data_IF_081127703025
#
_entry.id   IF_081127703025
#
_cell.length_a   1.000
_cell.length_b   1.000
_cell.length_c   1.000
_cell.angle_alpha   90.00
_cell.angle_beta   90.00
_cell.angle_gamma   90.00
#
_symmetry.space_group_name_H-M   'P 1'
#
loop_
_entity.id
_entity.type
_entity.pdbx_description
1 polymer ?
#
# COMPACT_ATOMS: atom_id res chain seq x y z
N UNK A 1 16.34 -1.66 -31.79
CA UNK A 1 15.72 -0.40 -31.42
C UNK A 1 14.43 -0.67 -31.34
N UNK A 2 14.20 -1.14 -30.19
CA UNK A 2 12.57 -1.17 -28.85
C UNK A 2 12.68 0.14 -28.09
N UNK A 3 11.48 0.87 -28.38
CA UNK A 3 10.58 1.98 -27.48
C UNK A 3 10.10 1.59 -26.71
N UNK A 4 10.69 1.39 -25.47
CA UNK A 4 9.58 1.18 -24.27
C UNK A 4 8.84 2.46 -24.52
N UNK A 5 7.54 2.35 -24.12
CA UNK A 5 6.56 3.14 -24.23
C UNK A 5 6.57 2.86 -22.46
N UNK A 6 6.36 4.08 -22.04
CA UNK A 6 6.42 4.38 -20.81
C UNK A 6 5.00 5.12 -20.65
N UNK A 7 3.93 4.50 -20.07
CA UNK A 7 2.43 4.94 -19.76
C UNK A 7 2.55 5.01 -18.31
N UNK A 8 2.14 6.11 -18.18
CA UNK A 8 2.07 7.19 -16.54
C UNK A 8 0.55 6.63 -16.31
N UNK A 9 0.56 5.79 -14.94
CA UNK A 9 -1.08 5.46 -14.53
C UNK A 9 -1.37 6.70 -13.39
N UNK A 10 -1.47 7.48 -12.99
CA UNK A 10 -1.92 7.74 -11.83
C UNK A 10 -3.05 7.38 -11.03
N UNK A 11 -2.80 5.98 -10.14
CA UNK A 11 -3.73 5.77 -9.54
C UNK A 11 -4.33 6.54 -8.27
N UNK A 12 -5.20 7.48 -8.54
CA UNK A 12 -5.80 8.36 -7.39
C UNK A 12 -6.74 6.89 -6.81
N UNK A 13 -6.21 7.31 -5.26
CA UNK A 13 -6.77 6.09 -4.27
C UNK A 13 -8.22 7.36 -3.63
N UNK A 14 -8.80 7.44 -3.82
CA UNK A 14 -10.19 8.18 -3.26
C UNK A 14 -10.58 8.12 -2.26
N UNK A 15 -9.66 8.32 -0.51
CA UNK A 15 -10.04 8.08 0.91
C UNK A 15 -10.29 9.21 0.96
N UNK A 16 -11.66 9.54 1.28
CA UNK A 16 -12.08 10.49 1.82
C UNK A 16 -11.78 11.18 3.44
N UNK A 17 -10.96 11.49 3.94
CA UNK A 17 -10.07 12.36 4.61
C UNK A 17 -9.77 13.14 4.33
N UNK A 18 -9.84 14.42 4.81
CA UNK A 18 -9.76 15.77 4.60
C UNK A 18 -7.95 15.98 4.04
N UNK A 19 -7.75 16.56 2.56
CA UNK A 19 -6.80 17.57 2.10
C UNK A 19 -5.01 17.46 2.78
N UNK A 20 -4.48 16.40 1.84
CA UNK A 20 -3.29 17.27 1.73
C UNK A 20 -2.46 16.35 1.07
N UNK A 21 -3.07 16.08 -0.29
CA UNK A 21 -1.83 15.40 -1.52
C UNK A 21 -0.50 15.66 -1.49
N UNK A 22 0.29 14.74 -0.60
CA UNK A 22 1.79 14.49 -1.22
C UNK A 22 1.87 13.66 -2.24
N UNK A 23 2.41 14.56 -3.44
CA UNK A 23 2.88 13.99 -4.69
C UNK A 23 4.53 13.52 -4.17
N UNK A 24 4.37 11.79 -4.01
CA UNK A 24 5.88 11.21 -4.12
C UNK A 24 5.87 10.80 -5.46
N UNK A 25 6.78 11.19 -5.97
CA UNK A 25 7.21 10.32 -7.38
C UNK A 25 8.22 9.23 -7.39
N UNK A 26 8.20 8.25 -6.94
CA UNK A 26 8.97 7.19 -6.72
C UNK A 26 8.64 6.20 -7.84
N UNK A 27 9.84 5.80 -9.08
CA UNK A 27 10.17 4.90 -9.74
C UNK A 27 9.86 3.81 -9.40
N UNK A 28 8.48 3.10 -9.36
CA UNK A 28 7.96 1.40 -9.01
C UNK A 28 7.45 1.41 -10.19
N UNK A 29 8.47 -0.31 -9.85
CA UNK A 29 7.83 -1.42 -10.93
C UNK A 29 6.24 -1.52 -11.12
N UNK A 30 5.83 -1.17 -11.90
CA UNK A 30 4.04 -0.83 -11.98
C UNK A 30 3.63 -2.28 -11.11
N UNK A 31 4.01 -3.62 -10.75
CA UNK A 31 3.40 -4.58 -10.00
C UNK A 31 4.27 -4.70 -8.71
N UNK A 32 4.89 -3.27 -7.99
CA UNK A 32 5.25 -3.46 -6.45
C UNK A 32 4.60 -1.96 -6.19
N UNK A 33 3.35 -2.45 -4.90
CA UNK A 33 2.70 -1.53 -4.39
C UNK A 33 3.13 -0.96 -3.29
N UNK A 34 3.66 -0.02 -3.12
CA UNK A 34 4.40 1.00 -1.71
C UNK A 34 3.54 1.73 -1.17
N UNK A 35 2.91 1.54 -0.22
CA UNK A 35 1.74 2.60 0.57
C UNK A 35 2.59 3.12 1.37
N UNK A 36 2.84 4.56 1.05
CA UNK A 36 3.22 5.68 2.44
C UNK A 36 1.88 5.50 3.44
N UNK A 37 2.17 5.79 4.71
CA UNK A 37 1.35 6.02 5.51
C UNK A 37 1.54 7.06 5.46
N UNK A 38 0.29 8.27 5.36
CA UNK A 38 0.06 9.53 5.93
C UNK A 38 0.62 9.43 7.24
N UNK A 39 1.76 10.10 7.49
CA UNK A 39 1.88 10.42 8.78
C UNK A 39 1.52 12.51 8.82
N UNK A 40 0.79 12.40 10.16
CA UNK A 40 0.83 13.75 10.23
C UNK A 40 2.08 14.83 9.86
N UNK A 41 2.14 15.70 9.10
CA UNK A 41 2.98 16.41 8.84
C UNK A 41 3.75 16.65 10.29
N UNK A 42 3.21 17.45 11.38
CA UNK A 42 3.76 17.38 12.65
C UNK A 42 4.51 16.42 13.68
N UNK A 43 4.10 15.51 12.84
CA UNK A 43 4.40 14.22 13.97
C UNK A 43 5.53 13.42 13.28
N UNK A 44 5.81 13.96 11.91
CA UNK A 44 6.76 13.51 10.77
C UNK A 44 8.30 13.35 11.52
N UNK A 45 8.80 12.27 11.70
CA UNK A 45 10.27 12.18 11.99
C UNK A 45 11.20 13.28 11.24
N UNK A 46 10.85 13.81 10.33
CA UNK A 46 11.53 14.23 9.40
C UNK A 46 10.91 15.86 9.40
N UNK A 47 10.25 16.17 9.77
CA UNK A 47 9.84 17.38 10.16
C UNK A 47 10.58 18.77 10.19
N UNK A 48 11.86 19.10 10.51
CA UNK A 48 12.83 19.29 10.38
C UNK A 48 13.71 19.22 9.17
N UNK A 49 13.52 18.64 8.52
CA UNK A 49 14.18 18.29 6.94
C UNK A 49 15.63 18.03 6.99
N UNK A 50 16.01 17.02 8.28
CA UNK A 50 17.46 16.43 8.56
C UNK A 50 18.23 16.57 7.31
N UNK A 51 19.29 17.05 7.01
CA UNK A 51 20.48 16.81 5.97
C UNK A 51 21.38 15.77 6.21
N UNK A 52 21.72 15.24 4.99
CA UNK A 52 22.42 13.90 4.92
C UNK A 52 23.64 14.35 4.23
N UNK A 53 24.49 13.69 4.20
CA UNK A 53 25.93 13.32 3.35
C UNK A 53 25.70 12.05 2.97
N UNK A 54 26.26 11.89 1.29
CA UNK A 54 26.98 10.51 1.28
C UNK A 54 28.70 10.39 1.77
N UNK A 55 28.86 9.52 2.26
CA UNK A 55 29.96 9.04 2.47
C UNK A 55 30.60 8.00 1.59
N UNK A 56 31.63 8.45 0.93
CA UNK A 56 32.17 7.51 -0.18
C UNK A 56 33.03 6.64 -0.05
N UNK A 57 33.20 5.09 -0.03
CA UNK A 57 34.36 4.45 0.35
C UNK A 57 34.98 4.13 -1.24
N UNK A 58 35.87 3.37 -0.81
CA UNK A 58 36.09 3.08 -2.55
C UNK A 58 36.05 1.74 -2.84
N UNK A 59 35.62 2.15 -3.92
CA UNK A 59 34.86 0.76 -4.99
C UNK A 59 35.93 -0.05 -5.87
N UNK A 60 35.83 -1.58 -5.64
CA UNK A 60 36.83 -2.23 -6.50
C UNK A 60 37.05 -2.15 -7.73
N UNK A 61 35.55 -1.37 -8.18
CA UNK A 61 35.06 -1.53 -9.53
C UNK A 61 34.95 -0.56 -9.90
N UNK A 62 35.58 0.42 -11.41
CA UNK A 62 35.33 1.26 -11.74
C UNK A 62 34.34 2.13 -11.94
N UNK A 63 33.03 1.27 -12.36
CA UNK A 63 32.16 1.74 -12.33
C UNK A 63 31.18 1.47 -11.43
N UNK A 64 31.35 1.47 -10.12
CA UNK A 64 30.45 1.28 -9.09
C UNK A 64 30.91 2.20 -7.85
N UNK A 65 30.09 2.59 -7.36
CA UNK A 65 30.37 3.27 -5.24
C UNK A 65 29.78 2.95 -4.79
N UNK A 66 30.93 2.26 -3.38
CA UNK A 66 30.32 2.34 -2.59
C UNK A 66 29.68 3.27 -1.43
N UNK A 67 28.47 3.39 -0.83
CA UNK A 67 28.07 4.51 -0.41
C UNK A 67 27.49 3.98 0.57
N UNK A 68 27.44 5.14 1.80
CA UNK A 68 26.49 4.89 2.82
C UNK A 68 26.46 6.99 3.45
N UNK A 69 25.19 6.76 3.34
CA UNK A 69 24.51 8.11 3.66
C UNK A 69 24.60 7.92 5.04
N UNK A 70 24.96 9.41 6.12
CA UNK A 70 25.02 9.69 7.11
C UNK A 70 24.10 11.17 7.32
N UNK A 71 23.67 10.96 8.55
CA UNK A 71 23.35 12.21 9.22
C UNK A 71 24.43 13.53 9.50
N UNK A 72 24.83 14.87 9.60
CA UNK A 72 25.70 15.90 9.41
C UNK A 72 26.55 15.17 11.29
N UNK A 73 26.21 14.58 11.68
CA UNK A 73 26.95 13.95 13.00
C UNK A 73 27.35 12.71 12.95
N UNK A 74 27.65 12.20 11.31
CA UNK A 74 28.02 10.90 11.57
C UNK A 74 27.36 9.36 11.72
N UNK A 75 25.80 10.32 12.48
CA UNK A 75 25.07 9.05 12.72
C UNK A 75 24.85 8.57 11.27
N UNK A 76 24.94 6.86 11.15
CA UNK A 76 24.38 6.17 10.03
C UNK A 76 22.83 6.17 9.79
N UNK A 77 22.30 6.86 8.40
CA UNK A 77 21.16 6.93 7.55
C UNK A 77 20.93 5.31 6.86
N UNK A 78 21.85 5.34 6.31
CA UNK A 78 21.66 3.59 5.95
C UNK A 78 22.96 2.69 6.02
N UNK A 79 22.44 1.49 5.52
CA UNK A 79 23.79 0.25 5.41
C UNK A 79 24.73 0.86 4.41
N UNK A 80 25.94 0.62 4.21
CA UNK A 80 26.71 0.38 2.87
C UNK A 80 26.25 -0.22 1.84
N UNK A 81 25.68 0.54 0.87
CA UNK A 81 25.30 -0.56 -0.69
C UNK A 81 26.39 0.34 -2.07
N UNK A 82 26.36 -0.74 -2.70
CA UNK A 82 27.30 -0.37 -3.81
C UNK A 82 25.91 0.19 -5.15
N UNK A 83 26.36 1.10 -5.66
CA UNK A 83 25.53 1.82 -6.81
C UNK A 83 26.41 1.96 -7.94
N UNK A 84 25.49 1.87 -9.17
CA UNK A 84 26.35 2.80 -10.30
C UNK A 84 26.13 4.51 -10.93
N UNK A 85 25.35 4.35 -10.00
CA UNK A 85 25.16 6.35 -9.74
C UNK A 85 26.18 6.80 -8.82
N UNK A 86 27.05 7.75 -9.44
CA UNK A 86 28.02 8.26 -8.29
C UNK A 86 26.81 9.53 -7.50
N UNK A 87 26.70 9.42 -6.24
CA UNK A 87 26.35 10.64 -5.37
C UNK A 87 26.90 11.36 -5.53
N UNK A 88 26.34 12.62 -5.14
CA UNK A 88 26.58 14.09 -5.51
C UNK A 88 27.47 14.14 -4.07
N UNK A 89 27.99 15.03 -3.92
CA UNK A 89 29.04 15.14 -3.23
C UNK A 89 28.45 16.33 -1.85
N UNK A 90 26.97 16.77 -2.03
CA UNK A 90 26.39 17.79 -1.28
C UNK A 90 25.82 17.75 -0.50
N UNK A 91 25.54 17.93 0.47
CA UNK A 91 24.12 17.50 1.43
C UNK A 91 22.81 17.46 0.88
N UNK A 92 22.01 16.57 1.02
CA UNK A 92 20.97 15.83 0.69
C UNK A 92 19.39 16.01 1.89
N UNK A 93 18.69 16.13 1.25
CA UNK A 93 17.35 15.56 2.18
C UNK A 93 17.59 14.12 2.75
N UNK A 94 17.67 13.79 3.92
CA UNK A 94 17.74 13.01 4.76
C UNK A 94 16.21 11.88 4.10
N UNK A 95 15.07 12.38 4.03
CA UNK A 95 14.10 11.28 3.66
C UNK A 95 14.25 10.83 2.24
N UNK A 96 14.87 11.67 1.27
CA UNK A 96 14.54 10.93 0.18
C UNK A 96 15.92 9.72 0.15
N UNK A 97 16.70 9.61 0.90
CA UNK A 97 17.75 8.76 0.97
C UNK A 97 17.31 7.43 1.68
N UNK A 98 15.98 7.09 2.37
CA UNK A 98 15.67 6.26 3.00
C UNK A 98 14.91 5.20 2.81
N UNK A 99 14.36 5.64 1.37
CA UNK A 99 13.27 5.15 0.32
C UNK A 99 14.16 3.61 -0.61
N UNK A 100 13.81 3.47 -1.75
CA UNK A 100 14.43 2.59 -1.96
C UNK A 100 16.05 3.23 -2.72
N UNK A 101 17.43 2.56 -2.54
CA UNK A 101 18.03 3.13 -3.29
C UNK A 101 17.94 3.07 -5.05
N UNK A 102 18.57 3.88 -5.58
CA UNK A 102 18.50 3.82 -7.21
C UNK A 102 19.46 3.29 -7.66
N UNK A 103 19.34 2.44 -8.35
CA UNK A 103 20.86 1.60 -9.33
C UNK A 103 21.99 0.98 -8.07
N UNK A 104 20.77 0.23 -6.89
CA UNK A 104 21.86 -0.49 -6.34
C UNK A 104 22.49 -1.94 -7.26
N UNK A 105 23.82 -2.35 -6.52
CA UNK A 105 24.37 -3.14 -7.57
C UNK A 105 24.49 -4.33 -6.53
N UNK A 106 24.69 -5.63 -6.95
CA UNK A 106 25.04 -7.18 -6.25
C UNK A 106 24.09 -7.67 -5.80
N UNK A 107 24.71 -8.17 -4.24
CA UNK A 107 23.31 -9.21 -3.46
C UNK A 107 23.82 -8.71 -2.24
N UNK A 108 22.33 -8.01 -1.47
CA UNK A 108 22.76 -7.67 -0.08
C UNK A 108 21.33 -7.79 0.61
N UNK A 109 21.55 -6.84 1.56
CA UNK A 109 20.45 -6.26 2.54
C UNK A 109 20.70 -4.55 2.46
N UNK A 110 19.72 -3.65 1.87
CA UNK A 110 19.95 -2.55 2.16
C UNK A 110 19.44 -1.94 3.28
N UNK A 111 19.50 -1.11 4.57
CA UNK A 111 18.76 -1.16 5.32
C UNK A 111 18.82 1.00 6.31
N UNK A 112 17.99 1.37 6.04
CA UNK A 112 17.92 2.78 6.93
C UNK A 112 17.37 2.77 8.15
N UNK A 113 18.08 4.03 8.52
CA UNK A 113 17.31 4.25 9.51
C UNK A 113 16.77 5.46 10.25
N UNK A 114 15.47 5.67 11.27
CA UNK A 114 15.11 7.47 11.44
C UNK A 114 16.24 8.15 12.29
N UNK A 115 16.28 9.33 12.34
CA UNK A 115 17.08 9.90 13.11
C UNK A 115 17.07 9.86 14.92
N UNK A 116 16.33 8.65 15.11
CA UNK A 116 16.12 8.45 16.37
C UNK A 116 17.19 6.87 16.55
N UNK A 117 18.12 6.53 15.62
CA UNK A 117 18.42 5.28 15.50
C UNK A 117 17.89 4.18 14.85
N UNK A 118 16.67 4.20 15.73
CA UNK A 118 15.30 3.21 14.97
C UNK A 118 15.45 2.51 13.54
N UNK A 119 15.34 1.39 13.10
CA UNK A 119 15.04 1.13 12.07
C UNK A 119 13.93 1.62 10.97
N UNK A 120 14.37 2.06 9.83
CA UNK A 120 13.26 2.26 8.68
C UNK A 120 12.84 1.41 8.02
N UNK A 121 13.79 1.10 7.22
CA UNK A 121 13.56 -0.31 6.32
C UNK A 121 14.76 -1.39 6.44
N UNK A 122 14.45 -2.37 5.61
CA UNK A 122 15.02 -3.61 5.30
C UNK A 122 14.38 -4.12 4.01
N UNK A 123 15.76 -4.03 3.20
CA UNK A 123 15.49 -4.55 1.49
C UNK A 123 16.04 -5.42 1.33
N UNK A 124 15.86 -6.77 0.98
CA UNK A 124 16.45 -7.80 0.16
C UNK A 124 16.52 -7.53 -1.01
N UNK A 125 18.15 -7.64 -1.94
CA UNK A 125 18.37 -7.70 -3.21
C UNK A 125 19.28 -8.99 -2.97
N UNK A 126 19.18 -8.99 -4.53
CA UNK A 126 19.84 -9.93 -5.33
C UNK A 126 20.33 -9.94 -6.73
N UNK A 127 21.74 -9.39 -7.42
CA UNK A 127 21.93 -8.97 -8.83
C UNK A 127 21.77 -7.15 -8.61
N UNK A 128 21.31 -6.70 -7.69
CA UNK A 128 20.70 -5.32 -7.80
C UNK A 128 19.19 -5.69 -7.94
N UNK A 129 18.40 -6.63 -8.38
CA UNK A 129 17.00 -6.61 -8.30
C UNK A 129 16.79 -7.07 -6.67
N UNK A 130 15.38 -5.97 -6.40
CA UNK A 130 14.93 -6.56 -4.93
C UNK A 130 14.40 -7.92 -5.11
N UNK A 131 14.73 -8.93 -4.25
CA UNK A 131 14.67 -10.33 -4.34
C UNK A 131 14.57 -10.67 -2.62
N UNK A 132 13.68 -11.55 -1.80
CA UNK A 132 13.09 -11.60 -0.92
C UNK A 132 12.19 -10.61 0.11
N UNK A 133 12.50 -10.32 1.41
CA UNK A 133 11.69 -9.34 2.13
C UNK A 133 12.07 -7.89 1.95
N UNK A 134 11.21 -6.75 2.53
CA UNK A 134 10.90 -5.56 2.51
C UNK A 134 10.37 -5.35 3.64
N UNK A 135 10.73 -5.06 4.23
CA UNK A 135 10.21 -4.78 5.70
C UNK A 135 10.07 -3.00 6.11
N UNK A 136 9.38 -2.40 6.22
CA UNK A 136 9.33 -1.11 6.78
C UNK A 136 8.44 -0.54 8.59
N UNK A 137 9.41 0.17 9.00
CA UNK A 137 9.25 0.45 10.67
C UNK A 137 8.52 1.75 10.96
N UNK A 138 7.37 1.85 11.46
CA UNK A 138 7.69 3.59 12.09
C UNK A 138 8.41 4.06 12.60
N UNK A 139 8.39 5.03 13.05
CA UNK A 139 9.86 6.03 13.80
C UNK A 139 9.58 5.56 15.16
N UNK A 140 8.43 4.96 15.79
CA UNK A 140 8.48 4.59 17.33
C UNK A 140 8.54 3.31 17.59
N UNK A 141 9.15 2.88 16.07
CA UNK A 141 9.87 0.99 16.23
C UNK A 141 8.47 0.00 16.02
N UNK A 142 7.45 0.22 15.71
CA UNK A 142 6.42 -0.85 15.73
C UNK A 142 6.73 -0.97 14.34
N UNK A 143 6.25 -2.01 13.84
CA UNK A 143 6.10 -2.30 12.22
C UNK A 143 4.86 -1.34 11.56
N UNK A 144 5.94 -1.47 9.86
CA UNK A 144 4.34 -0.66 9.39
C UNK A 144 4.38 -1.17 8.11
N UNK A 145 5.31 -1.98 7.10
CA UNK A 145 4.79 -3.09 6.63
C UNK A 145 5.68 -4.45 6.53
N UNK A 146 4.93 -5.13 5.67
CA UNK A 146 6.12 -6.24 5.74
C UNK A 146 5.51 -6.73 4.16
N UNK A 147 6.28 -6.92 3.60
CA UNK A 147 6.18 -7.76 2.11
C UNK A 147 7.68 -8.84 1.47
N UNK A 148 7.36 -9.61 0.26
CA UNK A 148 8.16 -10.62 -0.22
C UNK A 148 7.96 -9.82 -1.37
N UNK A 149 9.01 -10.00 -2.75
CA UNK A 149 9.32 -9.66 -3.64
C UNK A 149 9.94 -11.22 -4.48
N UNK A 150 9.63 -11.76 -5.41
CA UNK A 150 10.70 -12.42 -6.04
C UNK A 150 11.09 -11.72 -7.34
N UNK A 151 12.60 -11.43 -7.94
CA UNK A 151 12.77 -10.72 -9.09
C UNK A 151 12.11 -9.39 -9.65
N UNK A 152 11.80 -8.90 -8.44
CA UNK A 152 11.10 -7.09 -8.14
C UNK A 152 9.73 -7.50 -8.48
N UNK A 153 9.05 -8.97 -8.22
CA UNK A 153 7.83 -8.99 -8.13
C UNK A 153 6.79 -9.16 -6.74
N UNK A 154 5.83 -8.82 -6.78
CA UNK A 154 5.40 -9.06 -5.42
C UNK A 154 4.90 -10.49 -5.51
N UNK A 155 5.26 -11.30 -4.36
CA UNK A 155 4.91 -12.18 -4.15
C UNK A 155 4.59 -12.70 -2.46
N UNK A 156 3.95 -13.74 -1.91
CA UNK A 156 3.54 -14.17 -1.00
C UNK A 156 2.60 -13.19 0.30
N UNK A 157 2.84 -12.99 0.95
CA UNK A 157 2.24 -12.43 2.00
C UNK A 157 2.63 -10.80 1.42
N UNK A 158 1.61 -10.34 2.05
CA UNK A 158 1.53 -8.50 2.23
C UNK A 158 0.74 -8.18 3.31
N UNK A 159 1.64 -7.39 3.94
CA UNK A 159 0.69 -6.88 5.58
C UNK A 159 0.91 -5.25 5.63
N UNK A 160 0.00 -4.87 6.33
CA UNK A 160 0.01 -3.21 6.94
C UNK A 160 0.09 -3.30 8.22
N UNK A 161 0.39 -2.56 9.19
CA UNK A 161 0.08 -2.31 10.46
C UNK A 161 -0.53 -0.71 10.19
N UNK A 162 -1.47 -0.62 11.70
CA UNK A 162 -1.41 1.19 12.21
C UNK A 162 -0.60 1.39 12.87
N UNK A 163 -0.28 2.70 13.20
CA UNK A 163 0.94 2.84 14.05
C UNK A 163 0.64 2.25 15.33
N UNK A 164 -0.77 2.10 16.02
CA UNK A 164 -0.63 1.50 16.99
C UNK A 164 -0.47 0.22 17.53
N UNK A 165 0.11 -0.46 16.06
CA UNK A 165 1.12 -1.83 15.89
C UNK A 165 -0.32 -2.92 15.63
N UNK A 166 -1.52 -2.22 15.58
CA UNK A 166 -2.81 -3.46 15.09
C UNK A 166 -2.99 -3.44 13.43
N UNK A 167 -2.78 -4.61 13.10
CA UNK A 167 -2.57 -4.98 11.71
C UNK A 167 -3.79 -4.37 11.01
N UNK A 168 -3.64 -3.53 9.89
CA UNK A 168 -4.71 -2.64 9.14
C UNK A 168 -4.96 -3.50 7.45
N UNK A 169 -3.89 -4.16 7.35
CA UNK A 169 -4.25 -5.20 5.87
C UNK A 169 -3.25 -6.24 6.19
N UNK A 170 -4.10 -7.72 5.24
CA UNK A 170 -3.24 -8.27 5.10
C UNK A 170 -3.43 -9.11 3.68
N UNK A 171 -2.90 -9.15 2.57
CA UNK A 171 -3.37 -9.36 1.57
C UNK A 171 -2.16 -10.65 0.70
N UNK A 172 -2.03 -11.42 -0.61
CA UNK A 172 -1.42 -12.43 -0.82
C UNK A 172 -1.41 -11.58 -2.10
N UNK A 173 -0.23 -12.26 -2.29
CA UNK A 173 0.00 -11.86 -4.21
C UNK A 173 1.03 -13.24 -4.72
N UNK A 174 0.92 -12.77 -6.07
CA UNK A 174 1.16 -14.33 -6.94
C UNK A 174 1.56 -13.83 -8.24
N UNK A 175 3.00 -13.82 -8.61
CA UNK A 175 3.30 -13.05 -9.94
C UNK A 175 2.97 -12.05 -9.86
N UNK A 176 2.99 -10.87 -9.18
CA UNK A 176 2.45 -9.36 -9.30
C UNK A 176 1.09 -9.19 -9.04
N UNK A 177 -0.09 -10.07 -8.85
CA UNK A 177 -1.12 -10.18 -8.95
C UNK A 177 -1.84 -10.90 -7.48
N UNK A 178 -3.10 -9.77 -7.17
CA UNK A 178 -3.60 -9.97 -6.11
C UNK A 178 -4.38 -11.73 -6.17
N UNK A 179 -3.71 -12.48 -5.18
CA UNK A 179 -4.53 -13.57 -4.80
C UNK A 179 -4.38 -14.36 -3.63
N UNK A 180 -5.15 -14.69 -3.06
CA UNK A 180 -6.01 -15.25 -1.79
C UNK A 180 -6.87 -14.08 -1.29
N UNK A 181 -6.62 -14.26 0.14
CA UNK A 181 -7.90 -13.73 1.05
C UNK A 181 -6.78 -11.99 1.10
N UNK A 182 -8.15 -11.27 1.10
CA UNK A 182 -7.87 -9.77 1.28
C UNK A 182 -8.84 -9.23 2.27
N UNK A 183 -7.55 -8.56 3.65
CA UNK A 183 -8.30 -8.40 4.82
C UNK A 183 -8.18 -7.02 5.37
N UNK A 184 -8.97 -6.58 5.96
CA UNK A 184 -8.53 -4.98 6.41
C UNK A 184 -9.42 -5.11 7.79
N UNK A 185 -8.71 -3.81 8.70
CA UNK A 185 -9.40 -3.50 9.60
C UNK A 185 -9.64 -2.11 10.10
N UNK A 186 -10.11 -1.63 11.07
CA UNK A 186 -10.14 -0.22 11.26
C UNK A 186 -8.63 -0.21 12.32
N UNK A 187 -8.39 0.71 12.45
CA UNK A 187 -7.31 1.16 13.44
C UNK A 187 -8.07 0.62 14.54
N UNK A 188 -8.95 0.72 15.48
CA UNK A 188 -9.64 0.22 16.85
C UNK A 188 -9.71 -1.30 17.08
N UNK A 189 -9.37 -2.17 15.58
CA UNK A 189 -8.74 -3.67 15.85
C UNK A 189 -10.41 -4.53 14.81
N UNK A 190 -11.60 -3.49 14.62
CA UNK A 190 -12.63 -3.85 14.14
C UNK A 190 -12.22 -4.15 12.40
N UNK A 191 -12.85 -5.07 12.14
CA UNK A 191 -12.69 -5.91 10.64
C UNK A 191 -13.38 -4.72 9.85
N UNK A 192 -12.64 -4.18 8.82
CA UNK A 192 -13.20 -3.24 7.74
C UNK A 192 -13.81 -4.23 6.86
N UNK A 193 -12.83 -4.76 5.88
CA UNK A 193 -13.22 -5.40 4.70
C UNK A 193 -12.44 -7.09 4.57
N UNK A 194 -13.22 -7.99 3.72
CA UNK A 194 -13.16 -9.08 3.59
C UNK A 194 -13.30 -9.65 2.35
N UNK A 195 -12.07 -10.02 1.29
CA UNK A 195 -12.64 -10.73 0.07
C UNK A 195 -11.48 -11.32 -0.50
N UNK A 196 -12.19 -12.60 -1.18
CA UNK A 196 -11.09 -13.33 -1.91
C UNK A 196 -10.84 -13.03 -3.34
N UNK A 197 -9.34 -12.77 -3.51
CA UNK A 197 -9.09 -12.45 -5.35
C UNK A 197 -8.20 -13.81 -5.74
N UNK A 198 -8.72 -13.64 -6.83
CA UNK A 198 -7.79 -14.69 -7.93
C UNK A 198 -7.57 -14.11 -9.22
N UNK A 199 -6.33 -13.94 -9.40
CA UNK A 199 -5.71 -12.86 -10.57
C UNK A 199 -5.87 -11.61 -10.88
N UNK A 200 -6.13 -10.38 -9.38
CA UNK A 200 -7.11 -9.23 -9.31
C UNK A 200 -8.33 -9.10 -9.55
N UNK A 201 -8.96 -10.38 -9.71
CA UNK A 201 -10.54 -10.31 -9.83
C UNK A 201 -11.04 -10.99 -8.49
N UNK A 202 -12.17 -10.33 -7.91
CA UNK A 202 -12.69 -10.70 -6.38
C UNK A 202 -13.52 -11.51 -6.54
N UNK A 203 -13.67 -13.28 -5.96
CA UNK A 203 -14.13 -14.39 -6.29
C UNK A 203 -14.93 -14.46 -4.97
N UNK A 204 -16.04 -15.15 -4.84
CA UNK A 204 -17.03 -15.52 -4.45
C UNK A 204 -17.75 -14.09 -2.82
N UNK A 205 -17.34 -14.09 -1.57
CA UNK A 205 -18.25 -13.25 -1.37
C UNK A 205 -16.99 -11.79 -0.62
N UNK A 206 -17.68 -11.23 -0.90
CA UNK A 206 -16.97 -9.56 -0.14
C UNK A 206 -17.94 -9.08 1.01
N UNK A 207 -17.38 -8.76 2.42
CA UNK A 207 -17.84 -8.82 2.86
C UNK A 207 -17.43 -6.62 3.53
N UNK A 208 -17.89 -5.94 4.37
CA UNK A 208 -17.69 -4.71 4.44
C UNK A 208 -18.46 -4.70 6.14
N UNK A 209 -17.74 -3.93 7.08
CA UNK A 209 -18.54 -3.55 8.47
C UNK A 209 -17.98 -2.07 8.40
N UNK A 210 -18.80 -1.30 9.22
CA UNK A 210 -18.63 -0.03 9.84
C UNK A 210 -17.76 -0.25 11.12
N UNK A 211 -17.12 0.88 11.46
CA UNK A 211 -16.15 1.04 12.63
C UNK A 211 -16.86 0.39 13.89
N UNK A 212 -18.36 0.80 14.06
CA UNK A 212 -18.51 -0.08 15.22
C UNK A 212 -18.88 -1.43 14.93
N UNK A 213 -18.37 -2.17 13.98
CA UNK A 213 -18.68 -4.05 13.98
C UNK A 213 -19.51 -3.99 13.36
N UNK A 214 -20.81 -3.01 12.85
CA UNK A 214 -22.19 -4.00 12.33
C UNK A 214 -21.35 -4.20 11.04
N UNK A 215 -21.88 -4.72 10.34
CA UNK A 215 -22.15 -5.31 9.06
C UNK A 215 -22.52 -4.27 8.17
N UNK A 216 -21.84 -3.77 6.84
CA UNK A 216 -22.16 -2.71 6.15
C UNK A 216 -22.74 -2.95 4.56
N UNK A 217 -21.67 -4.04 4.29
CA UNK A 217 -22.21 -4.55 2.71
C UNK A 217 -21.75 -6.01 2.69
N UNK A 218 -22.40 -7.02 1.78
CA UNK A 218 -22.27 -8.72 1.73
C UNK A 218 -22.91 -8.57 0.38
N UNK A 219 -21.64 -9.09 -0.75
CA UNK A 219 -22.46 -9.23 -1.82
C UNK A 219 -21.41 -10.80 -2.47
N UNK A 220 -22.00 -10.57 -3.63
CA UNK A 220 -20.57 -12.09 -4.24
C UNK A 220 -20.64 -12.03 -5.59
N UNK A 221 -19.40 -12.65 -5.98
CA UNK A 221 -18.35 -11.73 -7.28
C UNK A 221 -18.49 -13.00 -7.64
N UNK A 222 -18.29 -12.93 -9.29
CA UNK A 222 -17.76 -13.62 -10.45
C UNK A 222 -16.80 -13.15 -11.20
N UNK A 223 -15.45 -13.79 -11.20
CA UNK A 223 -14.45 -12.55 -12.28
C UNK A 223 -14.60 -11.36 -11.85
N UNK A 224 -14.31 -10.80 -10.73
CA UNK A 224 -14.72 -9.72 -10.56
C UNK A 224 -15.70 -8.14 -10.37
N UNK A 225 -16.96 -9.60 -11.19
CA UNK A 225 -18.26 -8.92 -11.37
C UNK A 225 -19.48 -8.98 -10.29
N UNK A 226 -20.26 -8.37 -9.74
CA UNK A 226 -21.20 -8.48 -8.85
C UNK A 226 -22.29 -9.43 -9.47
N UNK A 227 -22.52 -10.54 -8.75
CA UNK A 227 -23.46 -11.83 -9.51
C UNK A 227 -24.38 -12.47 -8.05
N UNK A 228 -25.34 -12.65 -7.96
CA UNK A 228 -26.29 -12.90 -7.52
C UNK A 228 -26.81 -11.89 -6.45
N UNK A 229 -27.16 -12.40 -5.06
CA UNK A 229 -27.48 -11.36 -4.41
C UNK A 229 -26.62 -10.65 -3.09
N UNK A 230 -26.27 -9.17 -3.28
CA UNK A 230 -25.89 -8.17 -2.94
C UNK A 230 -27.19 -7.60 -1.45
N UNK A 231 -26.57 -7.11 -0.38
CA UNK A 231 -26.98 -6.57 0.90
C UNK A 231 -26.17 -5.48 1.60
N UNK A 232 -26.71 -4.02 1.93
CA UNK A 232 -26.47 -2.99 2.63
C UNK A 232 -27.14 -2.98 3.79
N UNK A 233 -26.72 -2.36 4.65
CA UNK A 233 -27.10 -1.94 5.99
C UNK A 233 -26.31 -0.66 6.13
N UNK A 234 -27.75 0.38 6.96
CA UNK A 234 -27.37 1.69 7.49
C UNK A 234 -26.50 1.40 8.89
N UNK A 235 -25.57 2.35 9.22
CA UNK A 235 -24.71 1.92 10.22
C UNK A 235 -25.44 1.84 12.12
N UNK A 236 -26.72 1.84 11.54
CA UNK A 236 -27.61 1.72 12.68
C UNK A 236 -27.72 0.20 12.97
N UNK A 237 -28.23 -0.13 11.94
CA UNK A 237 -27.75 -1.71 11.70
C UNK A 237 -29.53 -2.12 10.76
N UNK A 238 -29.96 -1.26 10.21
CA UNK A 238 -31.20 -1.28 9.25
C UNK A 238 -31.21 -1.71 8.27
N UNK A 239 -31.58 -2.59 7.53
CA UNK A 239 -31.43 -3.07 5.97
C UNK A 239 -31.58 -1.15 4.87
N UNK A 240 -30.44 -1.62 3.89
CA UNK A 240 -30.94 -0.22 3.41
C UNK A 240 -30.87 -0.80 1.57
N UNK A 241 -30.23 -2.00 1.48
CA UNK A 241 -31.10 -2.49 0.29
C UNK A 241 -30.56 -3.85 -0.10
N UNK A 242 -31.50 -4.44 -0.63
CA UNK A 242 -31.47 -6.17 -1.28
C UNK A 242 -31.37 -5.99 -2.75
N UNK A 243 -30.57 -6.36 -3.36
CA UNK A 243 -30.12 -6.02 -4.67
C UNK A 243 -29.93 -7.43 -5.04
N UNK A 244 -30.47 -8.04 -6.52
CA UNK A 244 -29.98 -9.22 -7.36
C UNK A 244 -29.33 -8.54 -8.26
N UNK A 245 -28.04 -9.19 -8.66
CA UNK A 245 -27.49 -8.65 -9.84
C UNK A 245 -26.73 -9.97 -10.43
N UNK A 246 -27.01 -9.75 -11.81
CA UNK A 246 -26.47 -10.77 -12.91
C UNK A 246 -25.88 -10.11 -13.53
N UNK A 247 -24.13 -10.71 -14.08
CA UNK A 247 -23.36 -10.45 -14.82
C UNK A 247 -23.55 -8.73 -14.60
N UNK A 248 -23.33 -8.35 -13.50
CA UNK A 248 -23.14 -6.57 -12.70
C UNK A 248 -24.16 -5.83 -13.20
N UNK A 249 -24.93 -6.79 -13.69
CA UNK A 249 -26.82 -5.58 -13.90
C UNK A 249 -27.58 -6.32 -12.51
N UNK A 250 -28.27 -5.23 -11.99
CA UNK A 250 -29.49 -5.26 -11.40
C UNK A 250 -30.35 -5.39 -11.68
N UNK A 251 -30.60 -6.68 -11.57
CA UNK A 251 -31.81 -7.56 -11.89
C UNK A 251 -33.66 -7.63 -11.12
N UNK A 252 -33.01 -7.34 -10.24
CA UNK A 252 -34.10 -6.86 -9.34
C UNK A 252 -33.83 -5.74 -7.27
N UNK A 253 -34.54 -5.39 -7.13
CA UNK A 253 -33.74 -4.00 -6.20
C UNK A 253 -35.54 -3.84 -5.20
N UNK A 254 -34.74 -3.91 -4.10
CA UNK A 254 -35.80 -3.55 -2.94
C UNK A 254 -34.76 -2.40 -2.22
N UNK A 255 -35.04 -1.31 -1.66
CA UNK A 255 -34.48 -0.69 -0.74
C UNK A 255 -35.36 0.42 0.55
N UNK A 256 -34.44 0.61 1.09
CA UNK A 256 -35.22 1.29 2.38
C UNK A 256 -34.63 2.38 2.52
N UNK A 257 -34.96 3.80 3.28
CA UNK A 257 -34.59 5.20 3.76
C UNK A 257 -35.03 4.23 5.38
N UNK A 258 -33.65 5.30 6.29
CA UNK A 258 -33.04 5.24 7.38
C UNK A 258 -34.09 5.25 8.42
N UNK A 259 -35.16 5.54 8.01
CA UNK A 259 -36.55 5.75 8.54
C UNK A 259 -37.16 4.23 8.56
N UNK A 260 -36.85 3.47 7.48
CA UNK A 260 -37.26 2.00 7.44
C UNK A 260 -38.55 2.04 6.35
N UNK A 261 -38.70 3.15 5.68
CA UNK A 261 -39.67 3.17 4.33
C UNK A 261 -39.34 2.69 3.16
N UNK A 262 -39.84 1.97 2.58
CA UNK A 262 -40.08 1.89 1.37
C UNK A 262 -39.36 2.27 0.27
N UNK A 263 -37.96 2.43 -0.76
CA UNK A 263 -38.11 3.31 -1.92
C UNK A 263 -38.56 2.25 -2.77
N UNK A 264 -39.06 3.51 -3.75
CA UNK A 264 -39.43 2.95 -5.43
C UNK A 264 -38.41 2.08 -5.92
N UNK A 265 -38.66 0.91 -6.31
CA UNK A 265 -37.30 0.47 -7.41
C UNK A 265 -36.77 0.83 -8.16
N UNK A 266 -37.35 1.77 -9.08
CA UNK A 266 -36.98 2.34 -9.90
C UNK A 266 -35.90 3.99 -9.37
N UNK A 267 -36.18 3.98 -8.12
CA UNK A 267 -35.39 5.17 -7.08
C UNK A 267 -33.72 4.13 -6.81
N UNK A 268 -34.10 3.37 -6.51
CA UNK A 268 -33.54 2.40 -5.80
C UNK A 268 -32.25 1.87 -6.97
N UNK A 269 -32.69 1.43 -7.88
CA UNK A 269 -32.17 0.69 -9.10
C UNK A 269 -31.18 1.96 -9.47
N UNK A 270 -31.39 3.35 -9.31
CA UNK A 270 -30.79 4.21 -9.73
C UNK A 270 -29.65 4.88 -9.27
N UNK A 271 -29.66 4.85 -7.03
CA UNK A 271 -29.05 4.94 -6.31
C UNK A 271 -27.93 4.05 -6.30
N UNK A 272 -28.08 2.46 -6.74
CA UNK A 272 -26.94 1.96 -7.14
C UNK A 272 -26.46 1.48 -8.10
N UNK A 273 -27.07 2.19 -8.94
CA UNK A 273 -26.05 1.98 -10.56
C UNK A 273 -25.20 3.10 -10.88
N UNK A 274 -24.98 4.02 -10.00
CA UNK A 274 -24.44 5.06 -9.86
C UNK A 274 -23.03 4.93 -9.15
N UNK A 275 -22.79 3.64 -8.57
CA UNK A 275 -21.42 3.10 -7.94
C UNK A 275 -20.86 2.26 -8.35
N UNK A 276 -21.08 1.84 -9.69
CA UNK A 276 -20.48 0.64 -10.34
C UNK A 276 -19.66 1.85 -11.52
#
# INVERSE_FOLDING_TARGET
>A
MHHKNQIKFAISICLSISSLAIHAEGYINENMVVFTSSMDPDESPWKDHPKCIPVLQNSESPKTWSVQYTYLDNTPLTSTYLTTQKPSAQEVECEHQVHFPDHIQGTGIFESFYPNGKPRSLIEYTDGIYNGKINFWFANGLKEQESNVSNGISHGEYRIWHPNGQLALSMGYKEGMQNGMKQRWYENGEPWTYARFENDKIVGELKQWYRNGKLERLGTYRDGVRHGTYKSWYENGQPEAVLNYQAGKIIDAQCWTTSNQVIATKNCIAQFSAED
#
